data_IF_873560443894
#
_entry.id   IF_873560443894
#
_cell.length_a   1.000
_cell.length_b   1.000
_cell.length_c   1.000
_cell.angle_alpha   90.00
_cell.angle_beta   90.00
_cell.angle_gamma   90.00
#
_symmetry.space_group_name_H-M   'P 1'
#
loop_
_entity.id
_entity.type
_entity.pdbx_description
1 polymer ?
#
# COMPACT_ATOMS: atom_id res chain seq x y z
N UNK A 1 -6.31 8.42 -7.14
CA UNK A 1 -5.39 9.50 -6.17
C UNK A 1 -4.36 10.17 -7.05
N UNK A 2 -3.98 11.32 -6.67
CA UNK A 2 -3.36 12.29 -7.08
C UNK A 2 -1.69 12.13 -6.77
N UNK A 3 -0.93 12.62 -7.40
CA UNK A 3 0.63 12.67 -6.83
C UNK A 3 1.20 13.32 -5.04
N UNK A 4 -0.04 14.29 -5.14
CA UNK A 4 -0.03 15.34 -3.30
C UNK A 4 -0.66 14.55 -2.60
N UNK A 5 -1.70 14.04 -3.03
CA UNK A 5 -2.25 12.78 -2.01
C UNK A 5 -1.53 11.78 -1.80
N UNK A 6 -0.81 11.31 -2.56
CA UNK A 6 0.24 10.54 -2.29
C UNK A 6 1.28 10.25 -1.63
N UNK A 7 1.66 11.62 -1.62
CA UNK A 7 3.54 12.48 -0.65
C UNK A 7 2.21 12.63 0.29
N UNK A 8 1.32 13.45 0.87
CA UNK A 8 0.30 13.26 2.03
C UNK A 8 0.91 12.07 2.87
N UNK A 9 0.55 11.18 2.46
CA UNK A 9 -0.03 9.93 3.35
C UNK A 9 1.07 9.48 4.42
N UNK A 10 0.42 9.21 5.11
CA UNK A 10 1.02 8.80 6.65
C UNK A 10 1.95 8.02 6.27
N UNK A 11 3.35 7.91 7.30
CA UNK A 11 4.00 6.49 7.28
C UNK A 11 3.75 5.21 7.05
N UNK A 12 2.29 4.85 7.26
CA UNK A 12 1.77 3.86 7.07
C UNK A 12 0.37 3.69 6.82
N UNK A 13 0.02 2.84 5.46
CA UNK A 13 -1.54 3.50 5.33
C UNK A 13 -2.33 1.71 5.49
N UNK A 14 -3.78 2.12 5.86
CA UNK A 14 -4.24 0.48 5.32
C UNK A 14 -4.03 -0.07 4.30
N UNK A 15 -4.72 -0.82 3.78
CA UNK A 15 -4.43 -2.32 3.01
C UNK A 15 -5.46 -1.69 1.63
N UNK A 16 -6.35 -0.26 2.10
CA UNK A 16 -7.06 -0.49 1.06
C UNK A 16 -6.82 0.83 0.46
N UNK A 17 -6.31 1.89 0.90
CA UNK A 17 -5.54 3.20 0.45
C UNK A 17 -4.61 2.53 -0.30
N UNK A 18 -3.72 1.63 0.29
CA UNK A 18 -2.39 1.14 -0.57
C UNK A 18 -3.05 0.04 -2.06
N UNK A 19 -3.87 -0.21 -1.70
CA UNK A 19 -4.95 -0.40 -3.15
C UNK A 19 -5.23 0.13 -4.03
N UNK A 20 -5.95 1.22 -3.68
CA UNK A 20 -6.50 2.18 -4.00
C UNK A 20 -5.06 3.21 -5.27
N UNK A 21 -3.77 3.94 -4.39
CA UNK A 21 -2.49 3.89 -4.99
C UNK A 21 -2.72 3.26 -6.11
N UNK A 22 -2.44 1.58 -6.27
CA UNK A 22 -1.88 0.43 -7.34
C UNK A 22 -2.91 -0.12 -8.11
N UNK A 23 -4.23 0.73 -8.38
CA UNK A 23 -5.32 0.38 -9.24
C UNK A 23 -5.89 -0.91 -8.83
N UNK A 24 -5.72 -1.49 -7.27
CA UNK A 24 -6.24 -2.87 -7.33
C UNK A 24 -7.22 -3.07 -6.68
N UNK A 25 -8.02 -3.87 -6.78
CA UNK A 25 -9.35 -4.88 -6.29
C UNK A 25 -9.18 -4.52 -4.69
N UNK A 26 -10.23 -4.50 -3.52
CA UNK A 26 -10.17 -5.32 -2.73
C UNK A 26 -9.71 -6.70 -2.40
N UNK A 27 -10.42 -7.44 -3.15
CA UNK A 27 -10.08 -8.85 -3.18
C UNK A 27 -8.73 -9.32 -3.41
N UNK A 28 -8.28 -8.67 -4.45
CA UNK A 28 -6.93 -9.08 -5.09
C UNK A 28 -5.96 -8.27 -4.21
N UNK A 29 -6.57 -7.03 -3.73
CA UNK A 29 -5.14 -6.77 -2.49
C UNK A 29 -5.08 -7.55 -1.44
N UNK A 30 -6.39 -8.07 -0.93
CA UNK A 30 -6.29 -8.92 -0.11
C UNK A 30 -5.44 -10.19 0.25
N UNK A 31 -5.72 -10.46 -1.22
CA UNK A 31 -5.36 -12.06 -1.94
C UNK A 31 -3.61 -11.75 -1.87
N UNK A 32 -3.30 -11.04 -1.93
CA UNK A 32 -1.90 -10.90 -2.47
C UNK A 32 -1.03 -10.51 -1.23
N UNK A 33 -1.99 -9.62 -0.24
CA UNK A 33 -1.27 -9.32 1.14
C UNK A 33 -1.60 -10.77 1.83
N UNK A 34 -2.08 -11.73 1.80
CA UNK A 34 -2.34 -13.18 2.58
C UNK A 34 -1.30 -13.91 2.27
N UNK A 35 -1.26 -13.74 0.99
CA UNK A 35 -0.17 -14.79 0.38
C UNK A 35 1.50 -14.29 0.59
N UNK A 36 1.69 -13.07 1.07
CA UNK A 36 2.80 -12.46 1.05
C UNK A 36 3.62 -12.25 -0.62
N UNK A 37 2.44 -11.54 -1.49
CA UNK A 37 3.13 -11.40 -3.04
C UNK A 37 2.52 -10.03 -3.22
N UNK A 38 2.05 -9.31 -1.96
CA UNK A 38 1.42 -7.73 -2.67
C UNK A 38 2.81 -6.94 -2.63
N UNK A 39 2.69 -6.25 -3.85
CA UNK A 39 3.97 -5.34 -4.53
C UNK A 39 4.94 -4.32 -3.39
N UNK A 40 3.79 -4.12 -2.16
CA UNK A 40 4.54 -3.49 -1.28
C UNK A 40 5.13 -4.28 -0.18
N UNK A 41 5.94 -3.46 0.77
CA UNK A 41 6.01 -3.76 2.14
C UNK A 41 4.68 -3.90 2.62
N UNK A 42 3.79 -5.23 3.43
CA UNK A 42 2.78 -5.28 4.45
C UNK A 42 3.23 -5.53 6.07
N UNK A 43 2.70 -4.83 6.40
CA UNK A 43 3.06 -5.23 8.09
C UNK A 43 1.19 -6.13 8.20
N UNK A 44 1.81 -7.04 9.00
CA UNK A 44 0.64 -7.65 9.56
C UNK A 44 0.34 -7.45 11.39
N UNK A 45 -0.44 -6.61 11.75
CA UNK A 45 -0.75 -6.15 12.79
C UNK A 45 -1.51 -6.63 13.55
N UNK A 46 -1.88 -8.27 13.80
CA UNK A 46 -2.90 -8.81 14.27
C UNK A 46 -3.97 -9.00 13.09
N UNK A 47 -4.98 -8.65 13.18
CA UNK A 47 -5.83 -8.59 11.72
C UNK A 47 -6.04 -7.61 10.92
N UNK A 48 -5.13 -6.79 11.50
CA UNK A 48 -5.05 -5.44 10.35
C UNK A 48 -3.94 -5.77 9.30
N UNK A 49 -4.34 -5.09 7.61
CA UNK A 49 -2.90 -5.11 7.07
C UNK A 49 -2.64 -3.34 7.13
N UNK A 50 -1.48 -3.21 7.08
CA UNK A 50 -0.49 -1.91 6.88
C UNK A 50 0.51 -1.59 5.79
N UNK A 51 0.39 -1.20 5.00
CA UNK A 51 0.94 -1.00 3.48
C UNK A 51 2.21 0.27 4.15
N UNK A 52 3.43 -0.13 3.87
CA UNK A 52 4.69 0.85 3.89
C UNK A 52 4.50 1.92 3.09
N UNK A 53 4.35 3.31 3.52
CA UNK A 53 3.96 4.37 2.42
C UNK A 53 5.68 4.48 1.65
N UNK A 54 6.30 4.30 2.00
CA UNK A 54 8.10 4.80 1.28
C UNK A 54 8.19 3.27 0.33
N UNK A 55 8.11 2.08 0.87
CA UNK A 55 8.29 1.17 -0.68
C UNK A 55 6.78 1.49 -1.95
N UNK A 56 5.82 2.29 -1.29
CA UNK A 56 4.63 2.92 -1.82
C UNK A 56 5.27 3.16 -2.94
N UNK A 57 5.87 4.57 -2.04
CA UNK A 57 6.50 5.90 -3.29
C UNK A 57 7.61 5.24 -3.89
N UNK A 58 8.60 4.68 -3.29
CA UNK A 58 9.53 4.08 -4.14
C UNK A 58 9.15 3.05 -5.45
N UNK A 59 7.95 2.36 -5.26
CA UNK A 59 7.34 1.56 -5.91
C UNK A 59 6.75 2.32 -7.58
N UNK A 60 6.21 3.26 -6.58
CA UNK A 60 5.42 4.68 -8.22
C UNK A 60 6.25 5.34 -8.72
N UNK A 61 7.62 5.35 -8.78
CA UNK A 61 8.73 6.30 -8.88
C UNK A 61 8.43 7.67 -7.92
N UNK A 62 7.97 7.90 -7.00
CA UNK A 62 7.49 9.45 -6.04
C UNK A 62 8.98 9.41 -4.64
N UNK A 63 9.89 8.44 -4.77
CA UNK A 63 10.71 8.72 -3.29
C UNK A 63 11.57 9.80 -4.42
N UNK A 64 12.56 10.31 -3.49
CA UNK A 64 13.68 11.15 -3.73
C UNK A 64 14.95 10.74 -3.76
#
# INVERSE_FOLDING_TARGET
MSREELLALPVAVDLETGNRALGLGRSKGYELAKRGQYPCRVLRLGNAYRVVTADLLDLLGLAA
#
